data_IF_199255787154
#
_entry.id   IF_199255787154
#
_cell.length_a   1.000
_cell.length_b   1.000
_cell.length_c   1.000
_cell.angle_alpha   90.00
_cell.angle_beta   90.00
_cell.angle_gamma   90.00
#
_symmetry.space_group_name_H-M   'P 1'
#
loop_
_entity.id
_entity.type
_entity.pdbx_description
1 polymer ?
#
# COMPACT_ATOMS: atom_id res chain seq x y z
N UNK A 1 40.46 10.70 -3.03
CA UNK A 1 41.10 11.16 -4.08
C UNK A 1 40.69 12.30 -4.42
N UNK A 2 40.67 13.91 -4.45
CA UNK A 2 40.31 14.99 -5.06
C UNK A 2 40.46 15.05 -6.21
N UNK A 3 39.61 15.26 -7.22
CA UNK A 3 39.33 15.08 -8.44
C UNK A 3 38.81 16.47 -9.16
N UNK A 4 38.99 16.78 -10.33
CA UNK A 4 37.61 18.24 -10.75
C UNK A 4 36.59 17.08 -11.73
N UNK A 5 35.39 17.65 -10.95
CA UNK A 5 34.53 16.14 -11.52
C UNK A 5 33.31 17.52 -11.61
N UNK A 6 31.96 16.82 -12.30
CA UNK A 6 30.81 17.46 -12.18
C UNK A 6 30.32 17.25 -10.47
N UNK A 7 30.16 18.14 -10.14
CA UNK A 7 28.90 18.00 -8.48
C UNK A 7 27.73 18.70 -8.41
N UNK A 8 27.08 18.33 -7.46
CA UNK A 8 26.12 19.51 -7.01
C UNK A 8 26.26 20.44 -5.82
N UNK A 9 26.00 21.61 -6.57
CA UNK A 9 26.27 22.78 -5.62
C UNK A 9 24.98 23.43 -5.23
N UNK A 10 24.92 23.76 -4.02
CA UNK A 10 23.27 24.03 -3.06
C UNK A 10 23.84 25.24 -2.92
N UNK A 11 23.09 26.27 -3.71
CA UNK A 11 22.94 28.33 -3.25
C UNK A 11 21.68 27.82 -1.63
N UNK A 12 22.91 28.21 -1.14
CA UNK A 12 22.19 28.77 0.66
C UNK A 12 21.42 29.83 0.88
N UNK A 13 21.40 31.16 -0.07
CA UNK A 13 20.60 31.81 0.24
C UNK A 13 18.86 31.70 -0.98
N UNK A 14 19.09 31.10 -1.58
CA UNK A 14 17.60 30.63 -2.59
C UNK A 14 17.26 29.33 -1.46
N UNK A 15 18.09 28.44 -0.78
CA UNK A 15 17.39 27.69 0.04
C UNK A 15 16.70 27.24 1.37
N UNK A 16 15.44 27.15 0.92
CA UNK A 16 14.81 27.59 2.15
C UNK A 16 14.11 26.42 3.01
N UNK A 17 15.22 25.27 2.62
CA UNK A 17 14.90 23.82 3.45
C UNK A 17 13.51 22.87 3.03
N UNK A 18 13.14 23.05 2.45
CA UNK A 18 11.96 22.61 2.34
C UNK A 18 11.85 20.82 1.38
N UNK A 19 13.29 20.61 1.31
CA UNK A 19 13.95 18.62 1.65
C UNK A 19 13.31 18.54 0.49
N UNK A 20 12.41 18.99 -0.45
CA UNK A 20 11.84 18.45 -2.06
C UNK A 20 13.07 17.87 -3.12
N UNK A 21 14.34 18.02 -2.51
CA UNK A 21 15.52 17.19 -3.50
C UNK A 21 15.97 15.95 -2.52
N UNK A 22 15.68 15.77 -1.34
CA UNK A 22 16.09 14.95 -0.93
C UNK A 22 15.78 13.04 -1.02
N UNK A 23 14.28 13.44 -1.28
CA UNK A 23 14.03 11.55 -1.91
C UNK A 23 14.23 11.41 -3.38
N UNK A 24 14.37 12.35 -4.29
CA UNK A 24 15.45 12.30 -5.86
C UNK A 24 16.44 11.78 -5.71
N UNK A 25 17.14 12.08 -4.42
CA UNK A 25 18.69 11.27 -4.65
C UNK A 25 18.84 9.85 -4.25
N UNK A 26 18.85 9.02 -5.22
CA UNK A 26 18.77 7.44 -5.26
C UNK A 26 20.65 7.21 -4.21
N UNK A 27 21.14 8.07 -4.37
CA UNK A 27 22.60 8.02 -3.35
C UNK A 27 22.52 8.48 -1.81
N UNK A 28 21.27 9.06 -1.14
CA UNK A 28 21.42 9.93 -0.71
C UNK A 28 22.63 10.74 0.08
N UNK A 29 23.12 11.28 -1.07
CA UNK A 29 23.83 12.38 -0.68
C UNK A 29 23.74 13.72 -0.11
N UNK A 30 22.11 13.64 -0.61
CA UNK A 30 21.49 15.32 0.20
C UNK A 30 20.88 14.54 1.42
N UNK A 31 20.62 15.96 2.63
CA UNK A 31 20.15 15.86 3.58
C UNK A 31 19.64 17.15 4.03
N UNK A 32 18.69 17.77 4.89
CA UNK A 32 18.56 19.13 5.62
C UNK A 32 19.20 18.88 6.75
N UNK A 33 20.40 20.17 6.88
CA UNK A 33 20.97 20.12 8.28
C UNK A 33 20.66 21.57 8.58
N UNK A 34 20.51 22.56 9.73
CA UNK A 34 20.41 23.45 9.87
C UNK A 34 19.29 24.04 9.11
N UNK A 35 18.94 23.33 8.25
CA UNK A 35 17.28 24.09 7.66
C UNK A 35 17.87 24.48 6.13
N UNK A 36 18.46 23.90 5.93
CA UNK A 36 19.41 23.81 4.36
C UNK A 36 19.63 22.51 3.71
N UNK A 37 19.29 22.53 2.09
CA UNK A 37 19.93 21.20 2.11
C UNK A 37 21.22 21.10 2.09
N UNK A 38 22.16 20.06 2.07
CA UNK A 38 23.48 20.06 2.06
C UNK A 38 24.28 18.71 2.03
N UNK A 39 25.00 18.72 1.11
CA UNK A 39 25.78 17.39 0.82
C UNK A 39 26.41 16.58 2.05
N UNK A 40 26.00 15.13 2.35
CA UNK A 40 26.66 14.65 3.94
C UNK A 40 28.16 14.54 3.32
N UNK A 41 28.53 14.07 2.34
CA UNK A 41 29.82 14.04 1.76
C UNK A 41 30.10 14.40 0.22
N UNK A 42 30.99 14.85 -0.27
CA UNK A 42 30.92 14.80 -1.75
C UNK A 42 31.50 13.64 -2.74
N UNK A 43 32.04 12.38 -1.65
CA UNK A 43 31.80 11.37 -2.18
C UNK A 43 30.81 10.38 -2.89
N UNK A 44 29.61 11.25 -1.90
CA UNK A 44 27.98 10.54 -2.59
C UNK A 44 27.33 10.80 -3.12
N UNK A 45 27.99 12.27 -3.69
CA UNK A 45 27.12 12.76 -4.77
C UNK A 45 27.90 12.14 -6.12
N UNK A 46 26.76 11.98 -7.31
CA UNK A 46 27.50 11.19 -8.24
C UNK A 46 27.50 12.63 -9.66
N UNK A 47 26.87 13.52 -8.68
CA UNK A 47 26.94 14.91 -10.38
C UNK A 47 26.11 14.84 -11.15
N UNK A 48 25.05 13.44 -10.92
CA UNK A 48 23.98 13.17 -12.26
C UNK A 48 23.08 14.34 -12.20
N UNK A 49 22.44 14.99 -11.36
CA UNK A 49 21.47 16.00 -11.46
C UNK A 49 19.91 15.78 -11.09
N UNK A 50 19.69 14.40 -10.26
CA UNK A 50 18.36 14.03 -10.16
C UNK A 50 17.41 15.07 -9.59
N UNK A 51 18.18 15.49 -8.50
CA UNK A 51 17.86 16.31 -7.61
C UNK A 51 17.20 18.02 -8.18
N UNK A 52 17.62 18.65 -9.20
CA UNK A 52 17.46 19.81 -9.76
C UNK A 52 16.16 20.03 -9.95
N UNK A 53 15.46 19.14 -10.91
CA UNK A 53 14.14 18.92 -11.00
C UNK A 53 12.66 19.55 -9.63
N UNK A 54 13.70 19.36 -8.87
CA UNK A 54 12.33 19.14 -7.62
C UNK A 54 12.77 20.46 -6.94
N UNK A 55 13.96 21.22 -7.04
CA UNK A 55 14.31 22.12 -6.15
C UNK A 55 13.08 23.57 -6.55
N UNK A 56 11.65 23.85 -5.85
CA UNK A 56 11.16 25.03 -6.48
C UNK A 56 11.29 26.11 -6.20
N UNK A 57 12.94 26.59 -5.61
CA UNK A 57 13.85 27.47 -5.70
C UNK A 57 14.97 27.89 -6.64
N UNK A 58 15.04 26.71 -7.46
CA UNK A 58 16.00 26.75 -8.04
C UNK A 58 17.41 27.09 -7.48
N UNK A 59 17.66 26.25 -6.24
CA UNK A 59 19.51 26.35 -6.03
C UNK A 59 20.33 25.38 -5.79
N UNK A 60 19.40 24.42 -6.83
CA UNK A 60 20.82 23.45 -6.99
C UNK A 60 21.04 23.63 -8.42
N UNK A 61 22.40 23.54 -8.28
CA UNK A 61 22.83 23.56 -9.74
C UNK A 61 23.85 22.56 -9.75
N UNK A 62 24.80 22.05 -11.36
CA UNK A 62 25.68 21.07 -11.76
C UNK A 62 26.95 22.06 -11.26
N UNK A 63 28.21 21.93 -11.28
CA UNK A 63 29.24 22.99 -11.16
C UNK A 63 30.73 21.84 -11.48
N UNK A 64 31.49 22.32 -12.10
CA UNK A 64 32.77 21.23 -12.31
C UNK A 64 33.58 22.38 -11.08
N UNK A 65 33.90 21.52 -10.10
CA UNK A 65 34.91 21.69 -9.00
C UNK A 65 36.03 20.50 -8.55
N UNK A 66 37.06 21.23 -8.10
CA UNK A 66 37.80 19.84 -6.98
C UNK A 66 36.96 19.53 -6.36
N UNK A 67 36.47 17.95 -6.35
CA UNK A 67 35.98 17.52 -5.00
C UNK A 67 36.47 16.04 -4.88
N UNK A 68 35.99 15.02 -3.51
CA UNK A 68 36.25 13.66 -3.73
C UNK A 68 35.77 12.91 -4.81
N UNK A 69 36.06 12.23 -5.10
CA UNK A 69 35.59 11.02 -6.48
C UNK A 69 34.64 10.35 -5.57
N UNK A 70 33.73 10.00 -6.60
CA UNK A 70 32.46 9.23 -5.84
C UNK A 70 32.73 7.83 -6.26
N UNK A 71 31.86 7.14 -4.64
CA UNK A 71 32.51 6.28 -4.26
C UNK A 71 31.33 5.65 -3.90
N UNK A 72 30.83 4.49 -5.06
CA UNK A 72 29.69 3.56 -5.11
C UNK A 72 29.84 2.53 -3.85
N UNK A 73 30.76 1.96 -3.43
CA UNK A 73 30.64 0.91 -2.14
C UNK A 73 29.92 1.90 -1.08
N UNK A 74 31.42 3.36 -0.44
CA UNK A 74 30.57 3.90 0.52
C UNK A 74 29.23 4.97 0.46
N UNK A 75 28.34 4.43 -0.71
CA UNK A 75 27.14 5.05 -1.16
C UNK A 75 26.27 3.64 -0.41
N UNK A 76 27.43 2.54 -1.14
CA UNK A 76 26.13 1.45 -0.53
C UNK A 76 26.32 1.26 0.79
N UNK A 77 27.62 1.43 1.82
CA UNK A 77 27.39 1.54 3.15
C UNK A 77 26.85 2.67 3.50
N UNK A 78 26.79 3.87 3.52
CA UNK A 78 26.24 4.72 4.05
C UNK A 78 24.66 4.51 3.79
N UNK A 79 24.21 4.40 2.54
CA UNK A 79 22.70 3.72 2.54
C UNK A 79 22.41 2.46 3.56
N UNK A 80 23.28 1.59 3.42
CA UNK A 80 23.23 0.35 4.63
C UNK A 80 23.11 0.69 6.37
N UNK A 81 23.43 2.17 6.32
CA UNK A 81 23.63 2.80 7.76
C UNK A 81 22.70 3.40 7.92
N UNK A 82 22.40 4.28 6.86
CA UNK A 82 20.85 5.68 6.58
C UNK A 82 19.44 4.92 6.30
N UNK A 83 19.51 3.83 6.22
CA UNK A 83 18.11 3.05 6.29
C UNK A 83 18.38 2.70 7.53
N UNK A 84 17.00 2.99 8.39
CA UNK A 84 16.20 2.38 8.87
C UNK A 84 15.87 1.01 7.84
N UNK A 85 15.68 0.02 8.29
CA UNK A 85 14.88 -1.12 7.77
C UNK A 85 13.55 -0.55 7.02
N UNK A 86 13.12 -0.59 5.44
CA UNK A 86 11.58 -0.76 5.36
C UNK A 86 10.88 -0.95 6.60
N UNK A 87 10.65 0.45 7.28
CA UNK A 87 9.34 0.53 8.55
C UNK A 87 9.68 1.83 8.83
N UNK A 88 8.55 2.87 7.89
CA UNK A 88 7.88 3.00 8.90
C UNK A 88 8.16 3.07 10.50
N UNK A 89 8.45 4.14 10.28
CA UNK A 89 8.87 4.97 12.20
C UNK A 89 8.07 3.91 13.50
N UNK A 90 8.62 2.79 13.36
CA UNK A 90 8.03 1.73 14.93
C UNK A 90 8.05 2.99 15.88
N UNK A 91 6.79 3.43 15.83
CA UNK A 91 6.16 3.98 17.10
C UNK A 91 6.12 2.69 18.21
N UNK A 92 6.46 2.71 19.54
CA UNK A 92 6.29 1.72 19.93
C UNK A 92 5.10 1.01 19.70
N UNK A 93 3.69 1.43 19.38
CA UNK A 93 2.61 0.82 18.53
C UNK A 93 2.60 1.43 17.24
N UNK A 94 2.75 0.70 16.61
CA UNK A 94 2.96 0.84 14.95
C UNK A 94 1.56 1.42 14.43
N UNK A 95 1.56 1.99 13.41
CA UNK A 95 0.69 3.21 12.95
C UNK A 95 -1.01 1.97 13.21
N UNK A 96 -1.63 2.44 13.58
CA UNK A 96 -3.04 2.19 13.91
C UNK A 96 -3.47 1.23 12.49
N UNK A 97 -3.60 1.66 11.58
CA UNK A 97 -3.93 1.58 9.90
C UNK A 97 -3.23 -0.28 9.77
N UNK A 98 -1.85 -0.36 10.62
CA UNK A 98 -0.80 -1.42 10.10
C UNK A 98 -1.42 -2.81 11.15
N UNK A 99 -1.94 -2.18 12.32
CA UNK A 99 -2.36 -3.35 13.32
C UNK A 99 -3.02 -4.43 13.31
N UNK A 100 -2.80 -5.32 13.25
CA UNK A 100 -3.75 -6.17 13.10
C UNK A 100 -4.87 -6.69 13.92
N UNK A 101 -5.55 -6.80 14.17
CA UNK A 101 -7.03 -6.44 15.13
C UNK A 101 -8.40 -7.59 14.64
N UNK A 102 -8.75 -8.52 15.51
CA UNK A 102 -10.00 -9.25 15.70
C UNK A 102 -10.51 -8.32 16.29
N UNK A 103 -11.83 -7.75 15.50
CA UNK A 103 -12.61 -7.22 15.83
C UNK A 103 -13.96 -8.21 16.40
N UNK A 104 -14.14 -8.25 17.48
CA UNK A 104 -15.50 -9.19 17.98
C UNK A 104 -16.53 -9.16 17.48
N UNK A 105 -17.19 -10.10 16.58
CA UNK A 105 -18.39 -10.38 15.37
C UNK A 105 -19.16 -9.85 17.00
N UNK A 106 -20.34 -8.78 16.34
CA UNK A 106 -21.35 -8.78 17.82
C UNK A 106 -22.71 -9.71 17.66
N UNK A 107 -22.17 -10.82 17.02
CA UNK A 107 -22.94 -11.59 17.20
C UNK A 107 -23.18 -12.81 17.99
N UNK A 108 -23.09 -12.39 19.61
CA UNK A 108 -23.58 -12.86 21.17
C UNK A 108 -25.05 -14.22 20.28
N UNK A 109 -25.34 -15.36 20.49
CA UNK A 109 -26.28 -16.58 20.96
C UNK A 109 -27.58 -15.80 21.03
N UNK A 110 -27.83 -15.04 22.00
CA UNK A 110 -29.04 -14.66 22.68
C UNK A 110 -29.63 -13.34 21.66
N UNK A 111 -28.53 -12.69 20.43
CA UNK A 111 -29.75 -11.80 19.82
C UNK A 111 -30.06 -12.62 18.83
N UNK A 112 -30.29 -14.11 18.49
CA UNK A 112 -31.12 -14.73 17.58
C UNK A 112 -32.11 -14.65 16.89
N UNK A 113 -33.53 -14.36 18.39
CA UNK A 113 -34.69 -14.22 18.53
C UNK A 113 -35.05 -13.30 18.89
N UNK A 114 -34.43 -11.73 18.69
CA UNK A 114 -34.64 -10.82 18.75
C UNK A 114 -35.62 -10.10 17.08
N UNK A 115 -36.40 -9.65 17.44
CA UNK A 115 -37.15 -8.88 16.10
C UNK A 115 -36.02 -7.98 15.50
N UNK A 116 -35.61 -7.41 14.55
CA UNK A 116 -34.54 -6.77 14.07
C UNK A 116 -35.57 -5.57 13.50
N UNK A 117 -35.27 -4.97 14.51
CA UNK A 117 -36.29 -3.26 14.05
C UNK A 117 -34.98 -2.71 13.56
N UNK A 118 -35.43 -1.75 12.20
CA UNK A 118 -34.26 -1.27 11.30
C UNK A 118 -34.36 0.06 11.99
N UNK A 119 -33.43 0.06 13.09
CA UNK A 119 -32.52 1.05 13.51
C UNK A 119 -30.79 0.28 13.55
N UNK A 120 -30.41 1.34 12.44
CA UNK A 120 -29.04 0.69 12.08
C UNK A 120 -28.06 -0.55 12.68
N UNK A 121 -27.93 -1.93 12.21
CA UNK A 121 -27.03 -2.51 12.70
C UNK A 121 -25.75 -2.14 12.47
N UNK A 122 -25.01 -3.16 13.79
CA UNK A 122 -23.47 -3.07 14.17
C UNK A 122 -22.44 -3.04 12.97
N UNK A 123 -21.54 -2.38 13.19
CA UNK A 123 -20.45 -2.97 11.78
C UNK A 123 -20.45 -4.60 12.07
N UNK A 124 -20.58 -5.18 10.46
CA UNK A 124 -20.10 -6.83 10.87
C UNK A 124 -18.78 -7.27 10.26
N UNK A 125 -18.04 -6.03 10.12
CA UNK A 125 -16.24 -6.51 9.85
C UNK A 125 -15.76 -7.19 11.49
N UNK A 126 -15.61 -7.91 11.09
CA UNK A 126 -14.79 -8.89 12.10
C UNK A 126 -13.02 -8.79 12.49
N UNK A 127 -12.70 -7.82 11.21
CA UNK A 127 -10.89 -7.90 11.63
C UNK A 127 -10.12 -6.21 10.74
N UNK A 128 -9.46 -5.66 11.32
CA UNK A 128 -8.33 -4.81 10.37
C UNK A 128 -6.93 -5.31 10.24
N UNK A 129 -6.23 -4.88 9.12
CA UNK A 129 -6.84 -3.87 7.91
C UNK A 129 -7.79 -4.58 7.31
N UNK A 130 -8.37 -3.62 6.44
CA UNK A 130 -9.17 -4.51 5.13
C UNK A 130 -8.28 -4.31 3.69
N UNK A 131 -7.46 -3.34 3.90
CA UNK A 131 -6.91 -3.18 2.72
C UNK A 131 -5.89 -4.31 1.92
N UNK A 132 -6.24 -4.51 0.73
CA UNK A 132 -5.09 -5.98 0.04
C UNK A 132 -4.18 -5.89 0.48
N UNK A 133 -3.05 -4.65 -0.07
CA UNK A 133 -1.91 -4.00 0.22
C UNK A 133 -1.66 -4.73 2.01
N UNK A 134 -2.08 -4.05 2.85
CA UNK A 134 -2.17 -4.51 4.49
C UNK A 134 -2.68 -5.63 5.00
N UNK A 135 -3.29 -6.38 4.73
CA UNK A 135 -3.51 -7.57 4.91
C UNK A 135 -2.63 -8.69 4.60
N UNK A 136 -1.30 -9.28 6.20
CA UNK A 136 -0.65 -10.44 5.83
C UNK A 136 -1.48 -11.34 5.67
N UNK A 137 -0.25 -12.23 4.39
CA UNK A 137 -1.17 -13.67 3.84
C UNK A 137 -1.75 -14.66 4.86
N UNK A 138 -0.96 -14.76 5.78
CA UNK A 138 -1.02 -15.39 7.06
C UNK A 138 -1.60 -15.39 8.31
N UNK A 139 -2.40 -14.14 7.84
CA UNK A 139 -3.67 -13.75 9.38
C UNK A 139 -4.33 -15.04 9.63
N UNK A 140 -4.63 -14.82 10.98
CA UNK A 140 -5.43 -15.98 11.83
C UNK A 140 -7.04 -15.76 11.21
N UNK A 141 -7.43 -14.76 10.49
CA UNK A 141 -8.93 -14.30 10.48
C UNK A 141 -9.08 -14.92 8.76
N UNK A 142 -7.76 -15.43 8.12
CA UNK A 142 -8.46 -15.74 6.72
C UNK A 142 -8.31 -17.29 7.00
N UNK A 143 -7.54 -18.13 7.88
CA UNK A 143 -7.55 -19.65 7.89
C UNK A 143 -8.95 -20.09 7.62
N UNK A 144 -9.28 -20.68 6.70
CA UNK A 144 -10.48 -21.68 6.24
C UNK A 144 -11.71 -20.67 6.45
N UNK A 145 -11.29 -19.26 5.62
CA UNK A 145 -12.66 -18.12 5.97
C UNK A 145 -12.75 -18.35 4.13
N UNK A 146 -14.60 -17.42 4.09
CA UNK A 146 -15.05 -17.18 3.25
C UNK A 146 -14.17 -16.17 3.40
N UNK A 147 -13.48 -16.10 1.98
CA UNK A 147 -13.23 -14.34 1.29
C UNK A 147 -13.52 -13.47 0.41
N UNK A 148 -14.67 -12.49 0.99
CA UNK A 148 -14.83 -11.33 0.31
C UNK A 148 -13.49 -10.36 -0.18
N UNK A 149 -13.35 -10.16 -1.51
CA UNK A 149 -12.48 -9.11 -2.44
C UNK A 149 -13.34 -7.95 -2.77
N UNK A 150 -13.64 -7.08 -2.30
CA UNK A 150 -14.35 -5.53 -2.57
C UNK A 150 -13.65 -4.50 -3.38
N UNK A 151 -14.24 -3.97 -4.64
CA UNK A 151 -13.29 -3.11 -5.14
C UNK A 151 -13.77 -1.85 -4.16
N UNK A 152 -13.30 -0.44 -3.68
CA UNK A 152 -13.13 0.25 -2.83
C UNK A 152 -14.48 1.04 -2.97
N UNK A 153 -14.76 1.31 -4.77
CA UNK A 153 -16.74 1.96 -4.39
C UNK A 153 -17.30 1.09 -4.08
N UNK A 154 -17.61 -0.09 -3.79
CA UNK A 154 -18.73 -0.97 -3.45
C UNK A 154 -20.00 -0.92 -1.90
N UNK A 155 -18.71 -0.15 -0.86
CA UNK A 155 -19.55 0.05 0.53
C UNK A 155 -20.27 1.85 0.34
N UNK A 156 -19.63 1.94 -0.88
CA UNK A 156 -20.66 3.36 -0.89
C UNK A 156 -21.94 3.41 -1.93
N UNK A 157 -21.65 3.04 -2.50
CA UNK A 157 -22.50 2.32 -3.58
C UNK A 157 -23.61 1.83 -3.30
N UNK A 158 -23.59 0.16 -2.54
CA UNK A 158 -24.36 -0.79 -1.56
C UNK A 158 -24.71 -0.34 -0.29
N UNK A 159 -25.48 0.18 -0.08
CA UNK A 159 -25.83 0.66 1.64
C UNK A 159 -25.62 -0.61 2.25
N UNK A 160 -26.52 -1.86 1.78
CA UNK A 160 -26.45 -3.24 3.24
C UNK A 160 -24.88 -4.06 2.82
N UNK A 161 -23.89 -3.72 2.27
CA UNK A 161 -22.94 -4.57 2.15
C UNK A 161 -22.60 -5.29 3.24
N UNK A 162 -22.68 -4.32 4.73
CA UNK A 162 -22.21 -5.17 6.38
C UNK A 162 -22.97 -6.89 6.10
N UNK A 163 -24.97 -6.66 5.77
CA UNK A 163 -25.66 -7.41 5.99
C UNK A 163 -24.78 -8.32 4.82
N UNK A 164 -25.07 -7.78 3.36
CA UNK A 164 -25.36 -9.03 2.44
C UNK A 164 -24.11 -9.42 2.31
N UNK A 165 -22.76 -9.15 2.47
CA UNK A 165 -21.56 -9.15 2.11
C UNK A 165 -20.18 -9.19 2.78
N UNK A 166 -20.30 -8.37 3.94
CA UNK A 166 -19.35 -8.63 5.02
C UNK A 166 -19.76 -9.63 6.50
N UNK A 167 -20.77 -9.90 6.49
CA UNK A 167 -21.15 -10.87 7.86
C UNK A 167 -20.63 -12.30 7.87
N UNK A 168 -19.49 -12.74 8.65
CA UNK A 168 -19.11 -13.76 8.49
C UNK A 168 -18.54 -14.35 7.33
N UNK A 169 -17.38 -13.00 6.74
CA UNK A 169 -16.52 -13.18 5.83
C UNK A 169 -15.27 -12.23 6.06
N UNK A 170 -14.25 -12.73 6.21
CA UNK A 170 -12.80 -12.18 5.93
C UNK A 170 -12.90 -11.17 4.47
N UNK A 171 -12.87 -9.45 4.77
CA UNK A 171 -12.93 -8.53 3.79
C UNK A 171 -11.82 -8.15 3.39
N UNK A 172 -11.40 -7.89 2.54
CA UNK A 172 -10.44 -7.24 1.47
C UNK A 172 -10.53 -6.23 0.72
N UNK A 173 -9.83 -5.25 0.36
CA UNK A 173 -10.04 -4.11 -0.18
C UNK A 173 -9.61 -3.71 -1.03
N UNK A 174 -9.42 -3.44 -2.41
CA UNK A 174 -9.00 -2.57 -3.11
C UNK A 174 -9.30 -2.13 -4.50
N UNK A 175 -8.78 -1.16 -5.56
CA UNK A 175 -9.06 -0.92 -6.49
C UNK A 175 -8.01 -1.68 -7.82
N UNK A 176 -8.54 -1.89 -8.52
CA UNK A 176 -7.68 -2.53 -9.34
C UNK A 176 -6.98 -1.27 -10.55
N UNK A 177 -7.74 -0.53 -10.73
CA UNK A 177 -7.29 0.84 -12.04
C UNK A 177 -6.28 1.65 -11.20
N UNK A 178 -6.28 1.89 -9.36
CA UNK A 178 -5.17 2.55 -9.01
C UNK A 178 -4.02 2.18 -8.30
N UNK A 179 -4.26 0.65 -7.96
CA UNK A 179 -3.68 -0.23 -7.90
C UNK A 179 -2.52 -1.31 -8.30
N UNK A 180 -1.31 -1.57 -7.91
CA UNK A 180 -0.55 -2.53 -9.23
C UNK A 180 -1.32 -3.85 -8.63
N UNK A 181 -1.62 -4.67 -10.37
CA UNK A 181 -2.35 -5.74 -10.72
C UNK A 181 -1.38 -6.61 -9.87
N UNK A 182 -0.03 -6.40 -10.68
CA UNK A 182 1.47 -7.50 -10.09
C UNK A 182 1.00 -7.73 -9.00
N UNK A 183 1.38 -6.95 -7.81
CA UNK A 183 1.18 -6.52 -6.65
C UNK A 183 -0.26 -7.52 -5.79
N UNK A 184 -1.08 -7.28 -6.48
CA UNK A 184 -2.14 -8.07 -5.86
C UNK A 184 -1.66 -9.58 -6.53
N UNK A 185 -1.59 -10.36 -7.45
CA UNK A 185 -1.63 -11.60 -8.03
C UNK A 185 -0.63 -12.11 -7.33
N UNK A 186 0.54 -11.65 -6.78
CA UNK A 186 1.14 -11.97 -5.75
C UNK A 186 0.91 -11.49 -4.18
N UNK A 187 0.39 -11.36 -3.72
CA UNK A 187 -0.93 -11.23 -2.69
C UNK A 187 -1.20 -12.03 -2.19
N UNK A 188 -2.34 -12.48 -3.26
CA UNK A 188 -3.78 -13.75 -3.35
C UNK A 188 -2.86 -14.57 -3.47
N UNK A 189 -1.53 -14.99 -4.37
CA UNK A 189 -1.11 -15.82 -4.68
C UNK A 189 -0.50 -16.43 -3.27
N UNK A 190 -0.05 -15.73 -2.46
CA UNK A 190 0.69 -16.06 -1.39
C UNK A 190 -0.97 -16.45 -0.55
N UNK A 191 -1.72 -15.21 -0.16
CA UNK A 191 -2.85 -15.96 0.86
C UNK A 191 -3.50 -17.32 0.38
N UNK A 192 -3.62 -17.81 -1.15
CA UNK A 192 -4.35 -18.77 -1.07
C UNK A 192 -3.30 -19.96 -1.15
N UNK A 193 -1.87 -20.18 -0.53
CA UNK A 193 -1.15 -21.26 -0.34
C UNK A 193 -1.20 -20.78 1.21
N UNK A 194 -1.38 -19.85 2.18
CA UNK A 194 -0.85 -19.71 3.26
C UNK A 194 -2.21 -20.13 4.42
N UNK A 195 -3.13 -19.67 3.76
CA UNK A 195 -4.32 -19.04 4.30
C UNK A 195 -5.79 -20.37 4.31
N UNK A 196 -5.77 -21.07 3.14
CA UNK A 196 -6.55 -22.18 3.19
C UNK A 196 -8.15 -21.82 2.52
N UNK A 197 -8.26 -20.38 2.16
CA UNK A 197 -9.60 -20.20 1.98
C UNK A 197 -10.60 -21.30 1.15
N UNK A 198 -11.38 -20.87 1.90
CA UNK A 198 -12.59 -21.98 1.64
C UNK A 198 -13.27 -21.41 0.40
N UNK A 199 -13.79 -20.22 0.09
CA UNK A 199 -14.56 -19.61 -1.24
C UNK A 199 -14.60 -18.35 -1.18
N UNK A 200 -14.53 -17.92 -2.56
CA UNK A 200 -13.99 -15.74 -3.00
C UNK A 200 -15.27 -15.58 -2.99
N UNK A 201 -16.00 -14.41 -2.24
CA UNK A 201 -16.87 -13.94 -3.85
C UNK A 201 -15.92 -12.37 -3.76
N UNK A 202 -16.29 -11.71 -5.06
CA UNK A 202 -15.38 -10.83 -5.61
C UNK A 202 -16.88 -9.80 -5.96
N UNK A 203 -16.31 -8.41 -5.57
CA UNK A 203 -17.63 -7.56 -5.45
C UNK A 203 -16.95 -6.41 -6.02
N UNK A 204 -17.66 -6.19 -7.71
CA UNK A 204 -16.81 -5.24 -7.99
C UNK A 204 -18.15 -3.73 -8.46
N UNK A 205 -17.72 -3.04 -9.04
CA UNK A 205 -18.93 -2.09 -9.90
C UNK A 205 -19.02 -2.19 -11.20
N UNK A 206 -20.47 -2.42 -11.92
CA UNK A 206 -20.63 -2.15 -13.56
C UNK A 206 -19.84 -1.43 -14.30
N UNK A 207 -18.84 -0.32 -13.96
CA UNK A 207 -17.99 0.47 -14.78
C UNK A 207 -16.50 -0.43 -15.06
N UNK A 208 -16.02 -0.15 -16.49
CA UNK A 208 -15.08 -1.25 -16.93
C UNK A 208 -14.22 -1.08 -16.31
N UNK A 209 -13.35 -0.31 -15.02
CA UNK A 209 -12.42 0.19 -14.16
C UNK A 209 -12.24 -1.24 -12.75
N UNK A 210 -13.36 -1.57 -12.80
CA UNK A 210 -13.38 -2.82 -11.80
C UNK A 210 -13.62 -4.45 -12.56
N UNK A 211 -13.18 -4.31 -13.40
CA UNK A 211 -13.58 -5.66 -14.24
C UNK A 211 -11.72 -6.28 -14.40
N UNK A 212 -10.98 -5.38 -13.80
CA UNK A 212 -9.47 -5.92 -13.64
C UNK A 212 -9.73 -7.14 -12.27
N UNK A 213 -10.41 -6.66 -11.11
CA UNK A 213 -10.29 -7.04 -9.61
C UNK A 213 -10.42 -9.00 -10.01
N UNK A 214 -11.36 -9.55 -10.38
CA UNK A 214 -11.64 -10.71 -11.29
C UNK A 214 -10.86 -11.58 -11.28
N UNK A 215 -9.86 -10.92 -12.33
CA UNK A 215 -9.21 -11.62 -13.56
C UNK A 215 -7.74 -11.45 -12.04
N UNK A 216 -7.58 -10.72 -11.51
CA UNK A 216 -6.07 -10.43 -10.79
C UNK A 216 -6.57 -11.76 -9.38
N UNK A 217 -7.67 -11.89 -9.14
CA UNK A 217 -8.02 -12.83 -8.09
C UNK A 217 -7.99 -14.07 -8.66
N UNK A 218 -8.40 -14.44 -10.08
CA UNK A 218 -8.47 -16.05 -10.76
C UNK A 218 -6.81 -16.01 -10.85
N UNK A 219 -5.70 -15.21 -11.30
CA UNK A 219 -4.17 -15.48 -11.79
C UNK A 219 -3.75 -15.94 -10.35
N UNK A 220 -3.99 -15.19 -9.26
CA UNK A 220 -3.70 -15.47 -8.11
C UNK A 220 -3.70 -16.64 -7.46
N UNK A 221 -5.13 -17.39 -7.54
CA UNK A 221 -5.69 -18.91 -7.38
C UNK A 221 -4.60 -19.94 -8.27
N UNK A 222 -4.82 -19.55 -10.17
CA UNK A 222 -3.62 -20.21 -10.57
C UNK A 222 -2.14 -20.37 -10.78
N UNK A 223 -1.59 -19.48 -10.16
CA UNK A 223 -0.16 -19.17 -9.55
C UNK A 223 -0.21 -19.98 -7.80
N UNK A 224 -1.51 -20.11 -7.12
CA UNK A 224 -0.87 -20.44 -6.21
C UNK A 224 -1.64 -22.25 -6.02
N UNK A 225 -2.03 -22.29 -7.79
CA UNK A 225 -2.31 -24.05 -7.85
C UNK A 225 -3.18 -24.23 -7.31
N UNK A 226 -4.59 -23.75 -6.75
CA UNK A 226 -5.13 -24.00 -5.94
C UNK A 226 -6.77 -23.28 -6.59
N UNK A 227 -7.45 -24.77 -5.91
CA UNK A 227 -8.94 -24.66 -6.73
C UNK A 227 -10.00 -24.14 -5.87
N UNK A 228 -10.56 -23.09 -5.80
CA UNK A 228 -11.30 -22.74 -4.86
C UNK A 228 -12.41 -21.76 -5.43
N UNK A 229 -13.49 -22.37 -5.00
CA UNK A 229 -14.88 -21.82 -6.06
C UNK A 229 -15.03 -20.50 -5.70
N UNK A 230 -14.88 -19.58 -6.75
CA UNK A 230 -15.51 -18.08 -6.94
C UNK A 230 -16.76 -17.44 -7.97
N UNK A 231 -17.57 -16.94 -6.67
CA UNK A 231 -18.21 -15.86 -7.06
C UNK A 231 -18.17 -14.52 -7.44
N UNK A 232 -18.73 -13.70 -8.94
CA UNK A 232 -18.31 -12.38 -8.56
C UNK A 232 -20.04 -11.83 -8.96
N UNK A 233 -20.03 -10.83 -8.32
CA UNK A 233 -20.62 -9.90 -8.28
C UNK A 233 -20.63 -8.53 -8.69
N UNK A 234 -21.70 -8.02 -9.21
CA UNK A 234 -21.78 -6.43 -9.80
C UNK A 234 -22.76 -6.07 -9.08
N UNK A 235 -21.86 -4.42 -9.06
CA UNK A 235 -22.84 -3.76 -8.25
C UNK A 235 -23.02 -2.48 -9.44
N UNK A 236 -24.11 -1.65 -9.69
CA UNK A 236 -24.40 -0.67 -10.65
C UNK A 236 -24.33 0.27 -10.14
N UNK A 237 -24.23 1.48 -10.55
CA UNK A 237 -23.55 3.23 -9.96
C UNK A 237 -24.51 3.83 -9.12
N UNK A 238 -26.02 3.12 -9.22
CA UNK A 238 -27.13 3.28 -8.43
C UNK A 238 -27.37 2.80 -7.20
N UNK A 239 -26.24 1.48 -6.76
CA UNK A 239 -26.47 0.16 -5.60
C UNK A 239 -27.47 -0.62 -5.76
N UNK A 240 -27.68 -1.08 -7.18
CA UNK A 240 -28.35 -2.14 -7.67
C UNK A 240 -27.64 -3.25 -7.60
N UNK A 241 -27.74 -4.82 -7.68
CA UNK A 241 -27.28 -5.54 -8.24
C UNK A 241 -27.37 -6.04 -9.11
N UNK A 242 -26.71 -5.33 -10.70
CA UNK A 242 -26.75 -5.64 -11.90
C UNK A 242 -27.11 -7.25 -12.71
N UNK A 243 -25.65 -8.06 -11.58
CA UNK A 243 -24.92 -8.92 -11.93
C UNK A 243 -24.59 -10.00 -11.09
N UNK A 244 -24.67 -11.45 -10.93
CA UNK A 244 -24.14 -12.22 -10.27
C UNK A 244 -23.41 -13.53 -11.17
N UNK A 245 -22.36 -13.87 -11.09
CA UNK A 245 -21.73 -15.04 -11.93
C UNK A 245 -21.05 -16.22 -11.12
#
# INVERSE_FOLDING_TARGET
MIIKRKIIAIDEDKCDGCGQCVPSCAEGAIRIVDGKARLVAEKYCDGLGACLGECPKDALHVVEREADDFDEKAVEEHLKKSSPPAALSVMPCGCPSSQMQSIAAPVACEDANKPVSRTGGASALSHWPVQIKLVPPNAPFLRGADLLVAADCTPFAYPDIHRDFIQGRALMVGCPKFDDAESYIRKFTDVFKLSGVKSVTVLTMEVPCCQGLPVIVKRGMAAANADIPMSHIVVGVRGEIVRRE
#
